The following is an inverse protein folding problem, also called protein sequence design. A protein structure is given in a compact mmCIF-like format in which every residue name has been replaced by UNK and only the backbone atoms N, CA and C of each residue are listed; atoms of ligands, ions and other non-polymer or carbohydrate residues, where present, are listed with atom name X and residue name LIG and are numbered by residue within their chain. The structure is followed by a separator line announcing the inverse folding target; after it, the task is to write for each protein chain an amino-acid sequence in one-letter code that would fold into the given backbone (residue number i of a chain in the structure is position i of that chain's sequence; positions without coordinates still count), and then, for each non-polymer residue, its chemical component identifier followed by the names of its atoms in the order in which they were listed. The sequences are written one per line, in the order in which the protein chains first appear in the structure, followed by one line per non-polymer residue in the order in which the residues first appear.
data_IF_989427723265
#
_entry.id   IF_989427723265
#
_cell.length_a   1.000
_cell.length_b   1.000
_cell.length_c   1.000
_cell.angle_alpha   90.00
_cell.angle_beta   90.00
_cell.angle_gamma   90.00
#
_symmetry.space_group_name_H-M   'P 1'
#
loop_
_entity.id
_entity.type
_entity.pdbx_description
1 polymer ?
#
# COMPACT_ATOMS: atom_id res chain seq x y z
N UNK A 1 -11.28 21.65 47.50
CA UNK A 1 -11.91 20.48 46.91
C UNK A 1 -12.35 20.73 45.72
N UNK A 2 -12.77 21.76 45.22
CA UNK A 2 -13.16 22.65 44.27
C UNK A 2 -12.03 23.13 43.30
N UNK A 3 -10.93 23.90 43.39
CA UNK A 3 -9.77 23.90 42.59
C UNK A 3 -8.75 22.38 42.40
N UNK A 4 -9.19 21.36 43.51
CA UNK A 4 -8.89 19.90 43.02
C UNK A 4 -9.37 19.59 41.58
N UNK A 5 -10.60 19.45 42.09
CA UNK A 5 -11.80 18.65 40.77
C UNK A 5 -11.53 19.99 39.32
N UNK A 6 -10.92 21.38 39.85
CA UNK A 6 -10.85 21.75 38.69
C UNK A 6 -9.53 21.68 37.55
N UNK A 7 -8.38 21.26 38.55
CA UNK A 7 -7.22 20.26 38.18
C UNK A 7 -7.40 19.29 37.45
N UNK A 8 -8.17 18.54 37.94
CA UNK A 8 -8.19 17.04 37.00
C UNK A 8 -9.33 17.28 35.90
N UNK A 9 -10.16 18.28 36.06
CA UNK A 9 -10.79 18.47 34.66
C UNK A 9 -10.13 19.18 33.58
N UNK A 10 -9.03 20.15 33.96
CA UNK A 10 -8.41 20.61 32.91
C UNK A 10 -7.27 19.92 32.68
N UNK A 11 -6.62 18.87 33.78
CA UNK A 11 -5.62 17.58 33.04
C UNK A 11 -6.46 16.53 32.07
N UNK A 12 -7.41 16.48 32.35
CA UNK A 12 -8.13 15.68 31.29
C UNK A 12 -8.63 16.60 30.13
N UNK A 13 -8.55 17.37 29.78
CA UNK A 13 -8.98 18.52 28.72
C UNK A 13 -7.53 18.49 27.68
N UNK A 14 -6.53 18.71 28.68
CA UNK A 14 -4.92 18.81 27.98
C UNK A 14 -4.71 17.24 27.55
N UNK A 15 -4.76 16.49 28.38
CA UNK A 15 -4.87 14.74 28.05
C UNK A 15 -5.65 14.62 26.58
N UNK A 16 -6.83 14.85 26.74
CA UNK A 16 -7.45 14.64 25.06
C UNK A 16 -7.00 15.09 23.64
N UNK A 17 -6.31 17.03 24.40
CA UNK A 17 -5.98 17.64 23.12
C UNK A 17 -5.04 16.98 22.90
N UNK A 18 -3.78 16.46 23.48
CA UNK A 18 -2.88 16.07 23.13
C UNK A 18 -2.77 14.35 22.69
N UNK A 19 -4.05 13.72 23.52
CA UNK A 19 -3.35 12.21 23.00
C UNK A 19 -4.69 12.28 21.51
N UNK A 20 -5.30 13.07 21.36
CA UNK A 20 -6.47 12.76 20.11
C UNK A 20 -5.29 13.34 18.85
N UNK A 21 -4.87 13.74 18.82
CA UNK A 21 -3.64 14.02 17.30
C UNK A 21 -2.40 12.47 16.91
N UNK A 22 -2.34 11.86 18.42
CA UNK A 22 -1.46 10.92 18.29
C UNK A 22 -2.26 9.60 18.05
N UNK A 23 -3.63 9.52 18.48
CA UNK A 23 -4.09 8.40 18.00
C UNK A 23 -4.58 8.39 16.58
N UNK A 24 -5.01 9.58 16.26
CA UNK A 24 -5.91 9.54 14.24
C UNK A 24 -4.21 9.31 13.95
N UNK A 25 -2.71 9.74 14.28
CA UNK A 25 -1.74 9.75 13.21
C UNK A 25 -1.29 8.12 13.19
N UNK A 26 -1.41 7.72 14.67
CA UNK A 26 -1.29 6.43 14.44
C UNK A 26 -2.26 5.22 13.31
N UNK A 27 -3.17 5.70 13.60
CA UNK A 27 -3.98 4.60 12.56
C UNK A 27 -4.12 4.94 11.03
N UNK A 28 -3.84 6.08 10.81
CA UNK A 28 -3.30 6.48 9.10
C UNK A 28 -2.50 5.96 9.21
N UNK A 29 -1.25 6.24 9.12
CA UNK A 29 0.13 5.33 9.29
C UNK A 29 0.08 3.83 9.31
N UNK A 30 -0.87 3.51 9.96
CA UNK A 30 -0.92 1.72 9.90
C UNK A 30 -1.70 1.29 8.64
N UNK A 31 -2.62 2.08 8.52
CA UNK A 31 -3.56 1.86 7.29
C UNK A 31 -2.88 2.36 5.71
N UNK A 32 -1.71 3.71 5.64
CA UNK A 32 -0.67 3.19 4.66
C UNK A 32 -0.26 2.48 4.69
N UNK A 33 0.28 1.82 5.69
CA UNK A 33 1.54 1.09 5.48
C UNK A 33 1.05 -1.04 4.94
N UNK A 34 -0.20 -0.88 5.68
CA UNK A 34 -1.07 -1.83 5.01
C UNK A 34 -1.43 -1.93 3.32
N UNK A 35 -2.05 -0.65 3.26
CA UNK A 35 -1.90 -0.28 1.47
C UNK A 35 -0.98 -0.41 0.94
N UNK A 36 0.18 -0.14 1.30
CA UNK A 36 1.58 -0.32 0.71
C UNK A 36 1.88 -2.05 1.03
N UNK A 37 1.78 -2.66 1.46
CA UNK A 37 2.14 -3.95 1.55
C UNK A 37 1.48 -4.94 0.91
N UNK A 38 0.14 -3.93 0.58
CA UNK A 38 -0.70 -4.90 -0.22
C UNK A 38 -0.52 -4.62 -1.58
N UNK A 39 0.07 -4.21 -1.80
CA UNK A 39 0.60 -3.31 -3.62
C UNK A 39 1.91 -3.64 -3.94
N UNK A 40 2.83 -3.86 -2.99
CA UNK A 40 3.94 -4.58 -2.87
C UNK A 40 3.64 -5.77 -3.17
N UNK A 41 2.67 -6.63 -2.43
CA UNK A 41 2.66 -8.18 -2.68
C UNK A 41 1.67 -8.01 -4.31
N UNK A 42 1.16 -7.34 -4.50
CA UNK A 42 0.23 -7.43 -6.09
C UNK A 42 1.52 -7.18 -7.49
N UNK A 43 2.65 -6.12 -7.04
CA UNK A 43 3.69 -6.01 -7.83
C UNK A 43 4.48 -7.50 -7.75
N UNK A 44 4.56 -7.72 -6.50
CA UNK A 44 5.57 -9.22 -6.88
C UNK A 44 4.75 -10.62 -7.38
N UNK A 45 3.71 -10.18 -7.54
CA UNK A 45 2.09 -11.21 -8.50
C UNK A 45 2.58 -11.36 -9.86
N UNK A 46 2.56 -9.74 -10.09
CA UNK A 46 2.36 -9.51 -11.74
C UNK A 46 3.86 -9.85 -12.02
N UNK A 47 5.20 -9.77 -11.38
CA UNK A 47 6.11 -9.77 -11.80
C UNK A 47 6.51 -11.27 -11.70
N UNK A 48 6.04 -12.25 -11.13
CA UNK A 48 6.07 -13.56 -11.05
C UNK A 48 5.21 -13.87 -12.81
N UNK A 49 4.06 -13.24 -12.79
CA UNK A 49 3.66 -13.66 -14.15
C UNK A 49 4.19 -13.13 -15.60
N UNK A 50 4.45 -12.57 -15.50
CA UNK A 50 5.24 -11.49 -16.33
C UNK A 50 6.58 -12.73 -16.61
N UNK A 51 7.27 -13.28 -16.03
CA UNK A 51 8.14 -13.72 -15.98
C UNK A 51 8.15 -15.50 -16.31
N UNK A 52 6.91 -15.85 -15.91
CA UNK A 52 6.15 -17.28 -16.47
C UNK A 52 5.94 -17.16 -17.60
N UNK A 53 5.00 -16.04 -18.20
CA UNK A 53 4.84 -15.88 -19.72
C UNK A 53 6.23 -15.92 -20.76
N UNK A 54 7.34 -14.75 -20.14
CA UNK A 54 8.47 -15.22 -20.83
C UNK A 54 9.27 -16.45 -20.94
N UNK A 55 8.78 -17.54 -19.80
CA UNK A 55 9.47 -19.18 -19.55
C UNK A 55 8.34 -19.36 -20.89
N UNK A 56 7.00 -19.44 -20.63
CA UNK A 56 6.43 -20.34 -21.88
C UNK A 56 7.11 -20.08 -22.87
N UNK A 57 6.95 -18.52 -23.72
CA UNK A 57 7.96 -17.92 -24.66
C UNK A 57 9.00 -18.43 -25.07
N UNK A 58 9.96 -18.34 -24.58
CA UNK A 58 11.30 -19.48 -24.24
C UNK A 58 11.19 -20.72 -24.75
N UNK A 59 10.31 -21.61 -23.98
CA UNK A 59 10.19 -22.71 -24.06
C UNK A 59 9.02 -23.11 -25.25
N UNK A 60 8.73 -22.10 -26.02
CA UNK A 60 7.62 -21.96 -27.32
C UNK A 60 7.17 -22.89 -27.16
N UNK A 61 5.72 -22.65 -25.85
CA UNK A 61 4.17 -22.96 -25.83
C UNK A 61 3.69 -21.70 -26.32
N UNK A 62 4.42 -20.38 -26.63
CA UNK A 62 3.70 -18.97 -27.00
C UNK A 62 4.20 -18.65 -28.47
N UNK A 63 3.09 -18.36 -29.04
CA UNK A 63 3.50 -17.54 -30.07
C UNK A 63 4.27 -16.46 -30.17
N UNK A 64 5.57 -16.06 -30.85
CA UNK A 64 5.65 -14.86 -30.55
C UNK A 64 5.03 -13.15 -30.53
N UNK A 65 3.59 -13.64 -31.37
CA UNK A 65 2.46 -12.57 -32.03
C UNK A 65 1.55 -12.64 -30.46
N UNK A 66 1.26 -13.69 -29.90
CA UNK A 66 0.31 -14.01 -28.13
C UNK A 66 1.17 -13.28 -27.44
N UNK A 67 2.81 -13.94 -27.27
CA UNK A 67 3.96 -12.82 -26.42
C UNK A 67 3.69 -11.65 -26.26
N UNK A 68 3.60 -10.81 -27.33
CA UNK A 68 3.77 -9.67 -27.61
C UNK A 68 2.57 -8.79 -26.99
N UNK A 69 1.73 -9.09 -26.90
CA UNK A 69 -0.02 -9.14 -27.34
C UNK A 69 0.45 -9.13 -25.04
N UNK A 70 0.46 -10.20 -24.56
CA UNK A 70 0.35 -10.35 -23.15
C UNK A 70 1.49 -9.32 -22.46
N UNK A 71 2.83 -9.80 -22.69
CA UNK A 71 3.63 -8.61 -22.87
C UNK A 71 3.44 -7.39 -22.58
N UNK A 72 2.27 -6.72 -22.88
CA UNK A 72 1.89 -5.45 -23.15
C UNK A 72 0.93 -5.07 -22.13
N UNK A 73 0.43 -5.97 -22.62
CA UNK A 73 -1.06 -6.08 -21.51
C UNK A 73 -0.62 -6.31 -19.49
N UNK A 74 0.82 -7.21 -19.44
CA UNK A 74 1.10 -7.25 -17.83
C UNK A 74 2.10 -6.22 -17.69
N UNK A 75 2.78 -5.50 -19.06
CA UNK A 75 3.58 -4.72 -18.38
C UNK A 75 2.42 -3.19 -18.08
N UNK A 76 1.69 -3.06 -19.05
CA UNK A 76 0.86 -2.28 -18.61
C UNK A 76 -0.02 -2.38 -16.84
N UNK A 77 -0.38 -3.09 -16.63
CA UNK A 77 -1.09 -3.29 -15.38
C UNK A 77 0.33 -3.33 -13.99
N UNK A 78 1.65 -3.71 -14.56
CA UNK A 78 2.68 -3.92 -13.98
C UNK A 78 2.93 -1.82 -13.57
N UNK A 79 2.57 -1.27 -14.41
CA UNK A 79 2.56 0.45 -14.26
C UNK A 79 2.36 1.03 -13.43
N UNK A 80 1.05 0.30 -13.71
CA UNK A 80 -0.42 0.91 -12.60
C UNK A 80 -0.49 0.49 -11.50
N UNK A 81 0.30 -0.59 -11.11
CA UNK A 81 0.68 -0.50 -9.53
C UNK A 81 1.89 -0.03 -9.05
N UNK A 82 2.62 0.07 -9.80
CA UNK A 82 3.98 1.15 -9.78
C UNK A 82 3.07 2.46 -9.63
N UNK A 83 2.59 3.35 -10.20
CA UNK A 83 1.96 4.44 -10.05
C UNK A 83 1.54 4.34 -8.75
N UNK A 84 0.49 3.41 -8.35
CA UNK A 84 -0.54 3.72 -7.12
C UNK A 84 0.58 3.75 -6.01
N UNK A 85 2.33 3.08 -6.15
CA UNK A 85 2.72 2.80 -4.80
C UNK A 85 3.70 3.99 -4.82
N UNK A 86 3.80 5.08 -5.96
CA UNK A 86 4.31 6.11 -6.06
C UNK A 86 3.38 7.38 -5.35
N UNK A 87 2.08 7.09 -5.23
CA UNK A 87 1.24 7.79 -5.12
C UNK A 87 1.03 7.44 -3.40
N UNK A 88 1.65 6.82 -2.81
CA UNK A 88 1.61 6.52 -1.32
C UNK A 88 3.12 6.71 -0.42
N UNK A 89 3.59 7.46 -1.51
CA UNK A 89 5.32 7.59 -1.17
C UNK A 89 5.64 9.22 -0.75
#
# INVERSE_FOLDING_TARGET
MEYAIALVVLAAVVLVIVVRPLLGSAGEADRTAELRAELEAAKEAKYREIRDAELDFRTGKLSQEDFRRTDRELRTQAIEILRRLDELD
#
